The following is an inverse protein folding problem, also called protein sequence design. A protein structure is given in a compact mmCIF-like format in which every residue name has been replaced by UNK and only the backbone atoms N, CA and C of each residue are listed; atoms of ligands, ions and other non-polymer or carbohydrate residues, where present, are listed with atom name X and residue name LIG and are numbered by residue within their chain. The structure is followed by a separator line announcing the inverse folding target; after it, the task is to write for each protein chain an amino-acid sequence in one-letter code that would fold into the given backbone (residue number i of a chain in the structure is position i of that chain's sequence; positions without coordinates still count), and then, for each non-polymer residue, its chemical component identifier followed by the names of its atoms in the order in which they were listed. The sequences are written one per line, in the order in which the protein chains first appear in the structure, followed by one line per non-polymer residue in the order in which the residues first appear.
data_IF_169532183432
#
_entry.id   IF_169532183432
#
_cell.length_a   1.000
_cell.length_b   1.000
_cell.length_c   1.000
_cell.angle_alpha   90.00
_cell.angle_beta   90.00
_cell.angle_gamma   90.00
#
_symmetry.space_group_name_H-M   'P 1'
#
loop_
_entity.id
_entity.type
_entity.pdbx_description
1 polymer ?
#
# COMPACT_ATOMS: atom_id res chain seq x y z
N UNK A 1 22.93 38.49 -27.96
CA UNK A 1 22.41 39.08 -26.57
C UNK A 1 21.11 38.32 -26.59
N UNK A 2 20.97 37.14 -25.99
CA UNK A 2 20.06 36.76 -25.35
C UNK A 2 19.61 35.64 -24.55
N UNK A 3 20.06 35.82 -22.90
CA UNK A 3 20.98 34.52 -22.11
C UNK A 3 19.06 33.98 -21.93
N UNK A 4 19.04 32.07 -21.75
CA UNK A 4 18.17 31.43 -20.77
C UNK A 4 18.77 31.49 -20.07
N UNK A 5 17.67 31.91 -18.31
CA UNK A 5 18.14 31.48 -17.16
C UNK A 5 17.36 30.47 -17.13
N UNK A 6 18.57 29.61 -16.65
CA UNK A 6 17.82 28.20 -15.72
C UNK A 6 17.54 28.40 -14.65
N UNK A 7 16.41 27.95 -14.08
CA UNK A 7 16.20 28.03 -12.73
C UNK A 7 16.67 26.71 -12.15
N UNK A 8 17.41 27.09 -10.93
CA UNK A 8 17.89 25.62 -10.43
C UNK A 8 17.03 25.34 -8.72
N UNK A 9 16.23 24.21 -9.34
CA UNK A 9 15.08 24.07 -7.97
C UNK A 9 16.24 23.16 -7.03
N UNK A 10 16.49 23.78 -5.87
CA UNK A 10 17.39 23.08 -5.07
C UNK A 10 16.20 22.67 -3.47
N UNK A 11 16.46 21.22 -4.03
CA UNK A 11 15.70 20.37 -3.05
C UNK A 11 16.50 20.39 -1.79
N UNK A 12 15.99 20.89 -0.91
CA UNK A 12 16.90 21.09 0.76
C UNK A 12 16.23 19.17 1.62
N UNK A 13 17.45 18.27 1.26
CA UNK A 13 17.08 16.81 2.22
C UNK A 13 17.54 17.34 3.07
N UNK A 14 16.22 17.37 4.15
CA UNK A 14 16.52 17.17 5.42
C UNK A 14 17.25 15.73 5.98
N UNK A 15 18.37 15.64 6.32
CA UNK A 15 19.44 14.43 6.84
C UNK A 15 19.01 13.89 7.96
N UNK A 16 18.16 13.20 8.23
CA UNK A 16 17.82 12.44 9.59
C UNK A 16 19.05 11.21 9.82
N UNK A 17 19.79 11.16 11.25
CA UNK A 17 20.86 9.90 11.23
C UNK A 17 19.77 8.85 11.18
N UNK A 18 20.04 7.56 9.70
CA UNK A 18 19.82 6.45 9.43
C UNK A 18 20.66 5.81 10.27
N UNK A 19 20.04 5.12 11.17
CA UNK A 19 21.28 4.13 12.06
C UNK A 19 20.65 2.71 11.17
N UNK A 20 21.77 2.24 10.60
CA UNK A 20 21.84 1.29 9.40
C UNK A 20 22.09 -0.31 10.54
N UNK A 21 20.93 -0.89 10.48
CA UNK A 21 20.78 -2.24 11.17
C UNK A 21 21.87 -3.39 10.48
N UNK A 22 22.05 -4.05 10.99
CA UNK A 22 22.98 -4.86 10.24
C UNK A 22 22.44 -5.67 9.16
N UNK A 23 23.62 -6.13 8.08
CA UNK A 23 23.31 -6.01 7.03
C UNK A 23 22.87 -7.46 6.20
N UNK A 24 22.59 -8.64 7.13
CA UNK A 24 21.74 -9.90 7.21
C UNK A 24 19.88 -9.80 7.34
N UNK A 25 19.65 -9.34 8.31
CA UNK A 25 18.44 -9.01 8.43
C UNK A 25 17.75 -7.83 7.38
N UNK A 26 18.30 -6.83 6.91
CA UNK A 26 17.54 -6.28 6.36
C UNK A 26 16.99 -6.01 5.03
N UNK A 27 17.71 -7.34 4.07
CA UNK A 27 17.87 -8.04 3.19
C UNK A 27 15.85 -9.19 3.33
N UNK A 28 15.71 -9.30 4.10
CA UNK A 28 14.48 -10.36 4.66
C UNK A 28 13.45 -9.29 4.98
N UNK A 29 14.16 -8.36 5.52
CA UNK A 29 12.61 -7.27 6.27
C UNK A 29 12.26 -6.37 4.98
N UNK A 30 13.19 -6.29 3.89
CA UNK A 30 12.53 -5.51 2.82
C UNK A 30 11.54 -5.87 2.44
N UNK A 31 11.52 -7.52 2.05
CA UNK A 31 10.02 -7.86 1.87
C UNK A 31 9.06 -8.20 2.84
N UNK A 32 9.40 -7.81 4.07
CA UNK A 32 8.22 -8.01 5.06
C UNK A 32 7.09 -6.74 5.33
N UNK A 33 5.50 -6.98 4.48
CA UNK A 33 4.92 -6.38 5.46
C UNK A 33 4.53 -5.81 6.41
N UNK A 34 5.11 -6.62 7.32
CA UNK A 34 4.89 -5.46 9.18
C UNK A 34 6.27 -5.16 9.20
N UNK A 35 7.46 -5.28 8.31
CA UNK A 35 8.46 -4.69 8.79
C UNK A 35 8.55 -3.04 9.56
N UNK A 36 8.97 -2.86 10.77
CA UNK A 36 8.45 -2.24 12.00
C UNK A 36 9.98 -0.62 11.58
N UNK A 37 9.26 -0.36 10.07
CA UNK A 37 9.96 0.84 9.86
C UNK A 37 9.39 1.81 9.20
N UNK A 38 9.50 3.18 9.46
CA UNK A 38 8.89 4.15 8.52
C UNK A 38 9.52 4.68 7.42
N UNK A 39 8.58 4.22 6.47
CA UNK A 39 8.59 4.29 4.66
C UNK A 39 7.82 5.10 4.01
N UNK A 40 8.37 5.56 3.13
CA UNK A 40 7.37 6.08 2.04
C UNK A 40 8.00 5.33 0.64
N UNK A 41 7.23 4.48 -0.39
CA UNK A 41 7.32 4.22 -1.18
C UNK A 41 6.18 4.27 -2.38
N UNK A 42 6.71 4.69 -3.79
CA UNK A 42 6.49 5.20 -4.83
C UNK A 42 6.67 4.05 -5.39
N UNK A 43 5.43 3.40 -5.76
CA UNK A 43 5.44 2.54 -7.02
C UNK A 43 4.62 2.36 -8.49
N UNK A 44 5.29 2.92 -9.89
CA UNK A 44 4.57 2.80 -10.80
C UNK A 44 4.79 1.34 -11.35
N UNK A 45 3.24 1.09 -11.65
CA UNK A 45 2.77 -0.51 -12.18
C UNK A 45 2.30 -0.06 -13.67
N UNK A 46 2.87 -0.60 -14.37
CA UNK A 46 2.39 0.15 -16.16
C UNK A 46 2.18 -1.75 -16.79
N UNK A 47 1.05 -1.44 -17.52
CA UNK A 47 0.46 -2.77 -17.90
C UNK A 47 -0.12 -2.79 -18.68
N UNK A 48 0.78 -3.26 -20.07
CA UNK A 48 0.90 -3.01 -22.01
C UNK A 48 -0.06 -3.56 -22.30
N UNK A 49 -1.32 -4.50 -21.58
CA UNK A 49 -2.69 -5.02 -21.56
C UNK A 49 -3.57 -5.48 -20.71
N UNK A 50 -4.55 -4.25 -20.70
CA UNK A 50 -5.76 -4.56 -19.43
C UNK A 50 -6.58 -5.53 -20.09
N UNK A 51 -6.29 -6.63 -18.80
CA UNK A 51 -7.50 -7.80 -19.52
C UNK A 51 -9.14 -7.27 -19.31
N UNK A 52 -9.50 -7.67 -20.94
CA UNK A 52 -11.00 -7.24 -20.80
C UNK A 52 -11.09 -5.70 -21.58
N UNK A 53 -10.10 -5.44 -21.76
CA UNK A 53 -10.30 -3.85 -22.28
C UNK A 53 -9.24 -3.84 -23.65
N UNK A 54 -8.30 -4.47 -23.75
CA UNK A 54 -7.05 -4.63 -25.06
C UNK A 54 -5.94 -3.31 -24.70
N UNK A 55 -6.31 -2.29 -24.11
CA UNK A 55 -5.80 -0.99 -23.73
C UNK A 55 -4.62 -0.88 -22.88
N UNK A 56 -4.09 -0.12 -22.44
CA UNK A 56 -2.75 0.13 -21.67
C UNK A 56 -3.67 0.87 -20.54
N UNK A 57 -2.57 0.13 -19.14
CA UNK A 57 -3.46 1.03 -17.95
C UNK A 57 -1.79 1.14 -17.06
N UNK A 58 -2.07 1.99 -16.10
CA UNK A 58 -1.14 2.81 -15.29
C UNK A 58 -1.11 2.80 -14.05
N UNK A 59 -0.68 2.37 -12.90
CA UNK A 59 -1.06 2.54 -11.70
C UNK A 59 0.30 3.23 -10.83
N UNK A 60 0.18 4.27 -10.22
CA UNK A 60 0.74 4.99 -9.66
C UNK A 60 0.30 4.45 -8.09
N UNK A 61 1.12 3.81 -7.04
CA UNK A 61 0.70 3.63 -5.97
C UNK A 61 1.24 4.41 -4.67
N UNK A 62 1.06 4.90 -3.78
CA UNK A 62 1.59 6.44 -3.17
C UNK A 62 1.73 5.08 -1.59
N UNK A 63 2.32 4.45 -1.27
CA UNK A 63 2.58 4.00 0.00
C UNK A 63 3.22 4.39 1.32
N UNK A 64 2.56 4.77 2.06
CA UNK A 64 3.17 4.84 3.59
C UNK A 64 2.96 3.79 5.00
N UNK A 65 4.05 3.55 5.72
CA UNK A 65 4.32 2.88 6.82
C UNK A 65 4.67 4.05 7.78
N UNK A 66 4.39 3.42 8.93
CA UNK A 66 4.63 3.87 10.56
C UNK A 66 3.78 3.28 11.64
N UNK A 67 5.18 2.85 12.38
CA UNK A 67 5.05 2.06 13.56
C UNK A 67 4.58 3.11 14.18
N UNK A 68 3.94 2.83 15.43
CA UNK A 68 3.60 3.28 16.74
C UNK A 68 3.33 2.28 17.74
N UNK A 69 3.44 2.50 18.79
CA UNK A 69 3.15 1.60 20.33
C UNK A 69 1.87 2.41 21.02
N UNK A 70 1.08 2.24 21.82
CA UNK A 70 0.00 1.66 22.29
C UNK A 70 -0.10 0.88 23.55
N UNK A 71 0.33 1.79 24.82
CA UNK A 71 0.54 1.22 25.79
C UNK A 71 1.91 0.34 25.84
N UNK A 72 2.30 -0.95 26.04
CA UNK A 72 3.24 -1.88 26.03
C UNK A 72 2.86 -2.85 24.30
N UNK A 73 2.26 -2.70 23.58
CA UNK A 73 2.05 -3.00 22.27
C UNK A 73 2.29 -2.06 21.06
N UNK A 74 3.46 -2.94 20.35
CA UNK A 74 3.62 -2.33 18.99
C UNK A 74 2.80 -2.46 17.92
N UNK A 75 2.88 -1.44 17.03
CA UNK A 75 1.72 -1.37 16.12
C UNK A 75 2.34 -0.96 14.76
N UNK A 76 2.10 -1.36 13.54
CA UNK A 76 2.17 -0.49 12.29
C UNK A 76 1.23 0.00 11.47
N UNK A 77 1.07 0.95 11.06
CA UNK A 77 -0.07 1.65 10.42
C UNK A 77 0.63 1.58 8.67
N UNK A 78 -0.14 1.44 8.33
CA UNK A 78 0.11 1.33 6.34
C UNK A 78 -1.09 1.95 5.86
N UNK A 79 -0.57 2.66 4.55
CA UNK A 79 -1.45 3.59 4.10
C UNK A 79 -0.87 3.45 2.69
N UNK A 80 -2.44 3.48 2.15
CA UNK A 80 -2.05 3.16 0.05
C UNK A 80 -3.07 3.69 -0.52
N UNK A 81 -2.64 5.05 -1.44
CA UNK A 81 -3.18 5.70 -2.35
C UNK A 81 -2.72 5.48 -3.54
N UNK A 82 -3.80 5.14 -4.31
CA UNK A 82 -3.51 4.58 -5.59
C UNK A 82 -3.29 5.84 -6.51
N UNK A 83 -2.90 6.22 -7.60
CA UNK A 83 -3.44 7.13 -8.52
C UNK A 83 -3.41 6.53 -10.05
N UNK A 84 -4.25 6.20 -10.37
CA UNK A 84 -3.93 4.86 -11.82
C UNK A 84 -4.78 6.12 -12.82
N UNK A 85 -4.24 5.31 -14.10
CA UNK A 85 -4.77 5.54 -15.41
C UNK A 85 -5.52 4.77 -16.21
N UNK A 86 -6.85 4.91 -16.16
CA UNK A 86 -7.21 3.56 -16.98
C UNK A 86 -8.01 4.10 -18.44
N UNK A 87 -8.05 3.17 -18.97
CA UNK A 87 -9.37 3.50 -20.12
C UNK A 87 -10.14 3.28 -19.56
N UNK A 88 -11.05 5.07 -20.24
CA UNK A 88 -12.34 4.95 -20.47
C UNK A 88 -13.32 4.67 -21.35
N UNK A 89 -14.04 3.91 -21.55
CA UNK A 89 -15.54 3.47 -22.10
C UNK A 89 -15.89 4.59 -22.42
N UNK A 90 -16.59 4.93 -23.55
CA UNK A 90 -16.44 4.06 -24.65
C UNK A 90 -15.89 4.70 -25.54
N UNK A 91 -15.32 5.69 -25.55
CA UNK A 91 -14.44 6.37 -26.82
C UNK A 91 -12.70 6.07 -26.44
N UNK A 92 -12.38 5.27 -25.42
CA UNK A 92 -10.74 5.32 -25.34
C UNK A 92 -9.95 6.04 -24.52
N UNK A 93 -10.45 6.90 -24.21
CA UNK A 93 -9.55 8.32 -23.81
C UNK A 93 -9.06 7.89 -22.19
N UNK A 94 -8.01 7.99 -22.08
CA UNK A 94 -7.77 7.90 -20.91
C UNK A 94 -7.97 8.72 -19.98
N UNK A 95 -8.11 8.26 -18.58
CA UNK A 95 -8.90 8.88 -17.14
C UNK A 95 -7.75 8.35 -16.18
N UNK A 96 -7.50 9.67 -15.66
CA UNK A 96 -6.19 9.55 -14.84
C UNK A 96 -7.09 10.26 -13.19
N UNK A 97 -6.67 9.06 -12.00
CA UNK A 97 -7.47 10.12 -11.31
C UNK A 97 -6.98 9.40 -9.80
N UNK A 98 -7.22 9.38 -8.70
CA UNK A 98 -7.36 8.78 -7.28
C UNK A 98 -8.86 8.22 -7.46
N UNK A 99 -7.99 6.68 -7.00
CA UNK A 99 -8.72 5.71 -6.35
C UNK A 99 -8.97 5.87 -4.44
N UNK A 100 -9.45 4.64 -4.20
CA UNK A 100 -9.95 4.72 -2.47
C UNK A 100 -8.67 4.42 -1.69
N UNK A 101 -8.48 5.39 -1.08
CA UNK A 101 -7.40 5.37 0.18
C UNK A 101 -7.72 4.11 1.09
N UNK A 102 -6.47 2.81 0.95
CA UNK A 102 -6.85 1.97 1.94
C UNK A 102 -5.78 2.25 3.47
N UNK A 103 -6.31 2.16 4.49
CA UNK A 103 -5.18 2.12 5.68
C UNK A 103 -5.68 0.85 6.40
N UNK A 104 -4.48 -0.03 6.74
CA UNK A 104 -4.94 -0.42 8.24
C UNK A 104 -3.67 -0.38 9.27
N UNK A 105 -3.99 -0.58 10.38
CA UNK A 105 -3.37 -0.94 11.86
C UNK A 105 -3.16 -2.27 12.14
N UNK A 106 -1.62 -2.67 11.86
CA UNK A 106 -1.34 -4.62 12.91
C UNK A 106 -0.76 -4.23 13.76
N UNK A 107 -1.43 -4.90 14.92
CA UNK A 107 -0.51 -4.86 15.93
C UNK A 107 0.48 -6.26 15.77
N UNK A 108 1.20 -6.04 15.94
CA UNK A 108 2.92 -6.78 15.79
C UNK A 108 2.40 -7.43 17.07
N UNK A 109 2.35 -9.17 16.88
CA UNK A 109 2.98 -9.97 18.03
C UNK A 109 4.35 -10.01 18.07
N UNK A 110 5.17 -10.57 19.12
CA UNK A 110 6.29 -11.16 19.54
C UNK A 110 5.99 -12.72 19.33
N UNK A 111 7.16 -12.87 18.49
CA UNK A 111 6.83 -14.28 18.08
C UNK A 111 8.16 -15.15 18.68
N UNK A 112 8.75 -14.25 19.38
CA UNK A 112 10.17 -14.87 20.24
C UNK A 112 11.33 -15.17 18.81
N UNK A 113 10.97 -14.80 17.33
CA UNK A 113 12.06 -15.04 16.27
C UNK A 113 11.90 -13.94 15.78
N UNK A 114 13.22 -13.42 15.14
CA UNK A 114 13.20 -12.00 14.06
C UNK A 114 12.71 -12.15 13.14
N UNK A 115 12.56 -13.42 12.83
CA UNK A 115 12.49 -14.08 11.27
C UNK A 115 10.78 -14.58 10.95
N UNK A 116 10.28 -13.91 12.35
CA UNK A 116 8.70 -14.68 12.32
C UNK A 116 8.03 -13.31 12.46
N UNK A 117 7.09 -12.72 11.59
CA UNK A 117 6.65 -11.62 11.59
C UNK A 117 4.76 -11.94 11.80
N UNK A 118 3.78 -11.71 12.91
CA UNK A 118 2.78 -11.76 12.80
C UNK A 118 2.26 -10.47 13.26
N UNK A 119 0.75 -10.19 12.82
CA UNK A 119 -0.11 -9.05 13.14
C UNK A 119 -1.40 -9.15 12.77
N UNK A 120 -2.05 -8.64 13.44
CA UNK A 120 -3.45 -8.16 13.03
C UNK A 120 -3.99 -6.82 13.37
N UNK A 121 -4.86 -6.49 12.39
CA UNK A 121 -5.90 -5.36 13.13
C UNK A 121 -6.63 -5.25 12.14
N UNK A 122 -7.07 -3.46 12.66
CA UNK A 122 -8.53 -3.15 11.71
C UNK A 122 -7.96 -2.45 10.65
N UNK A 123 -8.87 -2.73 9.32
CA UNK A 123 -8.52 -2.13 8.26
C UNK A 123 -9.56 -1.31 8.09
N UNK A 124 -9.07 0.27 7.22
CA UNK A 124 -10.30 1.40 6.84
C UNK A 124 -10.40 1.34 4.94
N UNK A 125 -10.81 2.13 3.91
CA UNK A 125 -11.12 1.99 3.07
C UNK A 125 -11.90 3.21 2.98
N UNK A 126 -10.82 4.86 2.62
CA UNK A 126 -11.66 5.67 2.51
C UNK A 126 -12.10 6.15 0.80
N UNK A 127 -13.60 6.48 0.53
CA UNK A 127 -13.84 6.70 -0.63
C UNK A 127 -12.90 7.93 -1.60
N UNK A 128 -11.51 7.95 -1.41
CA UNK A 128 -11.00 9.25 -1.57
C UNK A 128 -11.13 8.87 -3.77
N UNK A 129 -12.15 8.51 -4.34
CA UNK A 129 -11.58 8.10 -5.71
C UNK A 129 -12.72 8.98 -6.44
N UNK A 130 -11.48 9.90 -7.14
CA UNK A 130 -12.39 11.48 -7.78
C UNK A 130 -13.21 10.63 -9.50
N UNK A 131 -12.93 9.57 -9.75
CA UNK A 131 -13.89 8.86 -10.72
C UNK A 131 -14.88 7.63 -10.38
N UNK A 132 -15.59 7.57 -10.70
CA UNK A 132 -16.62 6.23 -10.19
C UNK A 132 -15.85 4.77 -10.92
N UNK A 133 -14.94 5.11 -11.98
CA UNK A 133 -14.03 3.58 -12.52
C UNK A 133 -12.80 3.39 -11.60
N UNK A 134 -12.50 4.54 -10.69
CA UNK A 134 -11.44 4.22 -10.05
C UNK A 134 -11.57 3.91 -8.49
N UNK A 135 -12.44 3.75 -7.88
CA UNK A 135 -12.33 3.39 -6.71
C UNK A 135 -14.40 2.69 -6.33
N UNK A 136 -14.52 2.42 -5.51
CA UNK A 136 -15.38 2.38 -4.81
C UNK A 136 -16.52 3.48 -4.44
N UNK A 137 -16.26 4.45 -4.43
CA UNK A 137 -16.66 5.66 -3.60
C UNK A 137 -17.66 5.29 -2.13
N UNK A 138 -17.19 4.40 -1.52
CA UNK A 138 -17.69 3.70 -0.54
C UNK A 138 -16.81 3.53 0.68
N UNK A 139 -17.22 3.96 2.09
CA UNK A 139 -16.35 3.49 3.29
C UNK A 139 -16.63 1.96 3.75
N UNK A 140 -15.37 1.50 3.99
CA UNK A 140 -15.75 -0.24 4.14
C UNK A 140 -14.36 0.00 5.06
N UNK A 141 -15.11 -0.81 6.22
CA UNK A 141 -13.77 -1.43 7.58
C UNK A 141 -13.65 -3.35 7.70
N UNK A 142 -12.69 -3.17 8.15
CA UNK A 142 -13.00 -5.31 8.72
C UNK A 142 -11.49 -5.01 9.07
N UNK A 143 -10.91 -6.02 8.73
CA UNK A 143 -9.41 -6.57 9.54
C UNK A 143 -8.48 -6.89 8.01
N UNK A 144 -7.18 -6.73 8.74
CA UNK A 144 -6.27 -7.28 7.99
C UNK A 144 -5.62 -8.67 8.61
N UNK A 145 -4.94 -9.50 8.11
CA UNK A 145 -3.94 -10.73 9.13
C UNK A 145 -2.72 -10.98 8.40
N UNK A 146 -1.54 -10.84 8.53
CA UNK A 146 -0.83 -10.53 8.39
C UNK A 146 0.29 -11.77 8.77
N UNK A 147 0.89 -12.48 8.32
CA UNK A 147 2.00 -13.94 8.37
C UNK A 147 3.04 -13.68 7.67
N UNK A 148 4.54 -13.15 7.85
CA UNK A 148 5.24 -13.43 7.18
C UNK A 148 6.62 -13.99 8.09
N UNK A 149 7.20 -15.30 7.04
CA UNK A 149 8.11 -15.91 7.73
C UNK A 149 9.49 -16.04 6.70
N UNK A 150 10.51 -15.40 7.16
CA UNK A 150 12.01 -15.36 6.53
C UNK A 150 13.31 -16.01 7.51
N UNK A 151 12.66 -16.99 8.19
CA UNK A 151 13.50 -17.61 9.00
C UNK A 151 14.73 -18.74 8.21
N UNK A 152 14.97 -18.66 7.23
CA UNK A 152 15.48 -18.88 6.21
C UNK A 152 15.74 -18.12 5.07
N UNK A 153 17.06 -17.94 4.44
CA UNK A 153 17.98 -16.92 3.63
C UNK A 153 17.34 -17.20 2.21
N UNK A 154 17.10 -18.43 1.96
CA UNK A 154 17.05 -18.95 0.65
C UNK A 154 15.35 -18.98 0.56
N UNK A 155 14.34 -18.90 1.47
CA UNK A 155 13.21 -19.09 1.21
C UNK A 155 12.55 -17.96 2.12
N UNK A 156 11.11 -17.32 1.62
CA UNK A 156 10.37 -16.68 2.50
C UNK A 156 8.89 -16.73 1.61
N UNK A 157 7.99 -16.62 2.95
CA UNK A 157 6.42 -17.34 2.89
C UNK A 157 5.85 -16.59 3.61
N UNK A 158 4.78 -16.31 3.11
CA UNK A 158 3.62 -15.64 4.14
C UNK A 158 2.28 -15.36 3.75
N UNK A 159 1.58 -14.64 3.88
CA UNK A 159 0.07 -14.29 3.95
C UNK A 159 -0.35 -13.25 3.94
N UNK A 160 -1.36 -12.37 3.33
CA UNK A 160 -1.82 -11.32 4.04
C UNK A 160 -3.81 -11.70 3.66
N UNK A 161 -4.09 -11.68 5.01
CA UNK A 161 -6.05 -11.75 4.59
C UNK A 161 -6.44 -11.03 4.97
N UNK A 162 -6.77 -10.61 4.10
CA UNK A 162 -8.16 -9.21 4.35
C UNK A 162 -9.55 -9.42 4.09
N UNK A 163 -10.44 -9.08 4.98
CA UNK A 163 -11.89 -8.64 5.01
C UNK A 163 -12.69 -7.83 5.10
N UNK A 164 -12.84 -7.29 4.55
CA UNK A 164 -14.00 -6.08 4.82
C UNK A 164 -15.60 -5.84 4.10
N UNK A 165 -16.19 -5.51 5.07
CA UNK A 165 -17.31 -4.86 5.08
C UNK A 165 -17.52 -3.31 4.57
N UNK A 166 -18.88 -3.45 3.68
CA UNK A 166 -18.78 -1.79 3.25
C UNK A 166 -19.77 -1.17 4.38
N UNK A 167 -19.78 -0.13 4.71
CA UNK A 167 -20.09 0.76 5.83
C UNK A 167 -21.03 1.90 5.61
N UNK A 168 -20.73 2.80 4.86
CA UNK A 168 -21.83 4.07 4.30
C UNK A 168 -21.23 4.53 2.45
N UNK A 169 -21.87 5.07 1.90
CA UNK A 169 -21.79 5.28 0.68
C UNK A 169 -22.80 5.05 0.06
N UNK A 170 -22.74 5.86 -1.43
CA UNK A 170 -23.90 5.93 -2.46
C UNK A 170 -24.07 4.60 -2.88
N UNK A 171 -25.56 3.95 -2.69
CA UNK A 171 -26.19 2.84 -3.37
C UNK A 171 -26.11 1.83 -4.78
N UNK A 172 -25.88 0.81 -4.92
CA UNK A 172 -26.53 0.28 -5.78
C UNK A 172 -26.04 -1.12 -5.93
N UNK A 173 -24.90 -1.75 -5.38
CA UNK A 173 -24.18 -2.91 -5.29
C UNK A 173 -23.94 -3.83 -4.13
N UNK A 174 -24.74 -5.25 -4.02
CA UNK A 174 -24.19 -6.19 -2.85
C UNK A 174 -22.71 -6.33 -2.59
N UNK A 175 -22.26 -6.19 -0.99
CA UNK A 175 -21.53 -5.63 -0.53
C UNK A 175 -20.57 -6.25 0.78
N UNK A 176 -19.30 -7.29 0.14
CA UNK A 176 -18.97 -8.29 0.62
C UNK A 176 -17.74 -8.24 0.35
N UNK A 177 -16.37 -8.01 0.76
CA UNK A 177 -15.27 -8.35 -0.17
C UNK A 177 -14.10 -9.06 0.98
N UNK A 178 -13.93 -10.36 0.54
CA UNK A 178 -12.58 -11.07 1.03
C UNK A 178 -11.77 -11.24 0.42
N UNK A 179 -10.29 -10.86 0.28
CA UNK A 179 -9.32 -10.72 -0.75
C UNK A 179 -7.99 -11.90 0.48
N UNK A 180 -7.55 -12.56 -0.52
CA UNK A 180 -6.54 -13.64 0.29
C UNK A 180 -5.32 -13.75 -1.09
N UNK A 181 -4.18 -13.40 -0.49
CA UNK A 181 -3.10 -13.27 -0.96
C UNK A 181 -1.41 -13.67 -0.54
N UNK A 182 -1.45 -14.46 -1.04
CA UNK A 182 -0.40 -15.61 -0.28
C UNK A 182 0.70 -15.30 -1.56
N UNK A 183 2.50 -15.21 -0.71
CA UNK A 183 3.54 -15.27 -1.33
C UNK A 183 4.39 -15.77 -1.08
#
# INVERSE_FOLDING_TARGET
MTAVLASVFCVVALVHPVFAQASGDAEAQANNPLASTTSLNFQNQFTGRLSGFGESANAFLLRGAQPFSIGDTNWIARATLPISTYPGLPDGSHETGLGDLNVFAAYLFDTGNPGISFGIGPQLTAPTATDRALGTGQWAAGFANVLFVATNPEWQYGYLLTWQARIAGSNSRPGVRVNISSR
#
